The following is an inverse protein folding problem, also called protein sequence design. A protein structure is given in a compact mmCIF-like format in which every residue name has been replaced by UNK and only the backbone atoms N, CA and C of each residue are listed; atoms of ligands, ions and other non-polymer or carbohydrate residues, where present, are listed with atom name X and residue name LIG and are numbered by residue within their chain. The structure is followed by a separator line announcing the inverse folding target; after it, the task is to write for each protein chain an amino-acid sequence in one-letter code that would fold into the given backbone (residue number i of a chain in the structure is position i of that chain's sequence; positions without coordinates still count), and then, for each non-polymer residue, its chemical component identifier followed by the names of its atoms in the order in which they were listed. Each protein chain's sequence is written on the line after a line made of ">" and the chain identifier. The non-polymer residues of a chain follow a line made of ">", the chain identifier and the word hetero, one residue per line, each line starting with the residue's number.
data_IF_124428446861
#
_entry.id   IF_124428446861
#
_cell.length_a   1.000
_cell.length_b   1.000
_cell.length_c   1.000
_cell.angle_alpha   90.00
_cell.angle_beta   90.00
_cell.angle_gamma   90.00
#
_symmetry.space_group_name_H-M   'P 1'
#
loop_
_entity.id
_entity.type
_entity.pdbx_description
1 polymer ?
#
# COMPACT_ATOMS: atom_id res chain seq x y z
N UNK A 1 -17.30 -14.35 11.85
CA UNK A 1 -16.61 -13.89 10.59
C UNK A 1 -17.69 -13.82 9.05
N UNK A 2 -16.91 -12.49 8.48
CA UNK A 2 -17.66 -12.50 7.06
C UNK A 2 -16.61 -12.30 6.22
N UNK A 3 -16.90 -12.80 5.19
CA UNK A 3 -15.96 -12.91 4.00
C UNK A 3 -16.07 -11.82 2.91
N UNK A 4 -16.00 -11.18 2.15
CA UNK A 4 -15.61 -10.17 1.03
C UNK A 4 -14.85 -9.99 0.05
N UNK A 5 -15.45 -10.62 -0.48
CA UNK A 5 -14.14 -10.91 -2.28
C UNK A 5 -15.05 -10.05 -3.60
N UNK A 6 -14.51 -9.36 -4.28
CA UNK A 6 -14.42 -8.69 -5.25
C UNK A 6 -14.09 -8.78 -6.66
N UNK A 7 -14.92 -9.25 -7.67
CA UNK A 7 -14.68 -9.68 -8.67
C UNK A 7 -15.22 -8.29 -9.68
N UNK A 8 -14.34 -8.63 -10.86
CA UNK A 8 -14.69 -7.40 -12.15
C UNK A 8 -15.99 -8.48 -12.92
N UNK A 9 -17.12 -7.53 -13.27
CA UNK A 9 -18.04 -7.99 -14.18
C UNK A 9 -17.50 -8.35 -15.27
N UNK A 10 -16.80 -7.53 -16.10
CA UNK A 10 -15.90 -7.92 -17.15
C UNK A 10 -14.68 -7.35 -16.97
N UNK A 11 -13.75 -8.13 -17.91
CA UNK A 11 -12.20 -8.32 -17.64
C UNK A 11 -11.66 -6.91 -18.05
N UNK A 12 -11.30 -6.05 -16.90
CA UNK A 12 -10.95 -4.23 -17.76
C UNK A 12 -9.32 -4.62 -18.59
N UNK A 13 -9.32 -5.25 -19.51
CA UNK A 13 -8.09 -5.29 -19.92
C UNK A 13 -7.66 -3.96 -20.71
N UNK A 14 -8.57 -3.30 -21.43
CA UNK A 14 -8.31 -1.89 -22.18
C UNK A 14 -7.42 -1.25 -21.12
N UNK A 15 -8.76 -0.80 -19.88
CA UNK A 15 -8.68 0.33 -18.90
C UNK A 15 -7.28 0.17 -18.43
N UNK A 16 -6.81 -1.31 -18.00
CA UNK A 16 -5.70 -1.43 -17.71
C UNK A 16 -4.68 -1.02 -18.33
N UNK A 17 -4.94 -1.76 -19.53
CA UNK A 17 -3.64 -1.57 -20.29
C UNK A 17 -3.06 0.54 -20.58
N UNK A 18 -4.14 0.99 -20.82
CA UNK A 18 -4.02 2.64 -20.79
C UNK A 18 -3.87 2.76 -18.76
N UNK A 19 -4.10 2.20 -18.13
CA UNK A 19 -3.43 3.36 -17.27
C UNK A 19 -2.22 2.94 -16.84
N UNK A 20 -1.79 1.51 -17.37
CA UNK A 20 -0.12 1.15 -17.51
C UNK A 20 0.58 1.92 -18.20
N UNK A 21 -0.47 2.10 -19.52
CA UNK A 21 0.66 3.24 -20.16
C UNK A 21 0.84 4.42 -19.80
N UNK A 22 -0.40 4.82 -19.67
CA UNK A 22 -0.04 6.34 -18.79
C UNK A 22 0.93 6.34 -17.69
N UNK A 23 1.28 5.16 -16.99
CA UNK A 23 2.03 5.57 -15.61
C UNK A 23 3.92 6.00 -16.16
N UNK A 24 3.64 4.92 -17.26
CA UNK A 24 5.00 4.54 -18.02
C UNK A 24 5.31 5.47 -18.61
N UNK A 25 4.23 6.49 -19.24
CA UNK A 25 5.05 8.14 -19.77
C UNK A 25 5.60 8.57 -18.64
N UNK A 26 4.34 8.94 -17.96
CA UNK A 26 4.49 9.44 -16.27
C UNK A 26 5.63 9.24 -15.82
N UNK A 27 6.19 8.30 -15.92
CA UNK A 27 7.73 7.40 -15.59
C UNK A 27 8.62 7.89 -17.11
N UNK A 28 8.45 8.29 -17.79
CA UNK A 28 9.44 8.37 -18.59
C UNK A 28 10.09 6.93 -19.40
N UNK A 29 9.02 6.06 -19.37
CA UNK A 29 9.07 4.82 -20.21
C UNK A 29 9.07 4.69 -21.47
N UNK A 30 8.38 5.76 -22.38
CA UNK A 30 7.65 5.99 -23.60
C UNK A 30 8.77 5.01 -24.48
N UNK A 31 8.24 3.65 -24.96
CA UNK A 31 8.67 3.10 -26.03
C UNK A 31 10.15 2.32 -25.23
N UNK A 32 9.48 1.68 -24.59
CA UNK A 32 10.37 0.23 -24.34
C UNK A 32 9.90 -1.11 -24.83
N UNK A 33 10.10 -0.75 -26.79
CA UNK A 33 10.33 -1.85 -27.40
C UNK A 33 11.48 -3.19 -26.59
N UNK A 34 12.09 -2.91 -25.50
CA UNK A 34 13.38 -3.24 -25.21
C UNK A 34 12.45 -4.51 -24.63
N UNK A 35 11.79 -4.48 -23.52
CA UNK A 35 11.14 -5.72 -22.97
C UNK A 35 10.50 -7.22 -23.91
N UNK A 36 10.57 -6.28 -25.17
CA UNK A 36 9.88 -7.52 -26.43
C UNK A 36 10.91 -9.06 -26.46
N UNK A 37 12.14 -9.20 -25.74
CA UNK A 37 13.15 -10.36 -25.87
C UNK A 37 12.45 -11.73 -26.69
N UNK A 38 11.05 -12.00 -25.50
CA UNK A 38 10.05 -12.96 -25.75
C UNK A 38 8.83 -12.11 -26.10
N UNK A 39 8.49 -13.53 -27.04
CA UNK A 39 7.07 -13.39 -27.61
C UNK A 39 6.12 -13.68 -25.87
N UNK A 40 5.27 -12.84 -24.89
CA UNK A 40 4.60 -13.13 -24.33
C UNK A 40 3.44 -14.26 -24.27
N UNK A 41 3.41 -15.40 -23.47
CA UNK A 41 2.36 -16.37 -23.69
C UNK A 41 1.19 -15.93 -23.32
N UNK A 42 0.73 -14.95 -22.35
CA UNK A 42 -0.77 -14.30 -22.58
C UNK A 42 -0.68 -12.98 -22.14
N UNK A 43 -1.82 -11.99 -22.08
CA UNK A 43 -2.19 -11.13 -22.13
C UNK A 43 -1.54 -10.52 -20.82
N UNK A 44 -1.80 -11.59 -19.68
CA UNK A 44 -1.48 -11.39 -18.44
C UNK A 44 -0.27 -11.19 -17.98
N UNK A 45 0.80 -12.40 -18.71
CA UNK A 45 1.81 -12.78 -18.91
C UNK A 45 2.76 -11.00 -19.47
N UNK A 46 2.07 -10.62 -20.39
CA UNK A 46 2.69 -9.33 -20.87
C UNK A 46 2.70 -8.11 -19.95
N UNK A 47 1.34 -7.91 -19.49
CA UNK A 47 1.14 -6.77 -18.44
C UNK A 47 1.42 -6.99 -16.79
N UNK A 48 1.80 -8.39 -16.52
CA UNK A 48 2.86 -8.48 -15.53
C UNK A 48 3.96 -8.19 -15.83
N UNK A 49 4.49 -8.53 -16.90
CA UNK A 49 6.11 -8.17 -17.53
C UNK A 49 6.39 -6.34 -17.07
N UNK A 50 5.21 -5.96 -17.62
CA UNK A 50 5.29 -4.03 -17.77
C UNK A 50 5.41 -3.39 -16.39
N UNK A 51 4.53 -4.41 -15.78
CA UNK A 51 4.08 -3.57 -14.02
C UNK A 51 5.56 -4.12 -13.22
N UNK A 52 5.89 -5.10 -13.54
CA UNK A 52 7.19 -5.44 -12.87
C UNK A 52 8.38 -4.34 -13.33
N UNK A 53 8.60 -4.32 -14.68
CA UNK A 53 9.56 -3.04 -15.06
C UNK A 53 9.13 -1.59 -14.63
N UNK A 54 8.13 -1.66 -14.45
CA UNK A 54 7.37 -0.05 -14.23
C UNK A 54 7.97 0.23 -12.82
N UNK A 55 7.87 -1.07 -12.11
CA UNK A 55 8.29 -1.21 -10.95
C UNK A 55 9.66 -1.09 -10.07
N UNK A 56 10.45 -1.80 -11.18
CA UNK A 56 11.75 -1.82 -11.16
C UNK A 56 12.86 -0.54 -11.26
N UNK A 57 12.01 -0.13 -12.01
CA UNK A 57 12.40 1.69 -12.58
C UNK A 57 12.24 2.70 -11.45
N UNK A 58 10.85 2.94 -10.90
CA UNK A 58 10.54 3.37 -9.80
C UNK A 58 11.13 3.33 -8.67
N UNK A 59 11.67 2.08 -8.86
CA UNK A 59 12.46 1.54 -7.21
C UNK A 59 13.74 2.41 -7.50
N UNK A 60 14.61 2.26 -8.27
CA UNK A 60 15.72 2.78 -8.66
C UNK A 60 15.53 4.39 -8.83
N UNK A 61 14.67 4.62 -9.02
CA UNK A 61 14.80 6.25 -8.92
C UNK A 61 14.27 6.59 -7.66
N UNK A 62 13.39 6.19 -6.72
CA UNK A 62 13.57 6.31 -5.36
C UNK A 62 14.83 5.92 -4.09
N UNK A 63 15.16 5.05 -4.61
CA UNK A 63 16.49 4.47 -4.10
C UNK A 63 18.14 5.77 -4.35
N UNK A 64 17.89 6.11 -5.63
CA UNK A 64 18.69 7.19 -6.17
C UNK A 64 18.23 9.00 -5.25
N UNK A 65 16.76 8.70 -5.25
CA UNK A 65 16.74 9.91 -4.63
C UNK A 65 17.07 10.06 -2.80
N UNK A 66 16.77 8.72 -2.27
CA UNK A 66 17.02 8.64 -0.81
C UNK A 66 18.72 8.54 -0.71
N UNK A 67 19.04 8.12 -1.30
CA UNK A 67 20.82 8.02 -1.33
C UNK A 67 21.18 9.41 -1.47
N UNK A 68 20.60 10.26 -2.44
CA UNK A 68 21.58 11.35 -2.58
C UNK A 68 20.94 12.42 -2.00
N UNK A 69 19.28 12.68 -1.36
CA UNK A 69 19.01 13.91 -0.62
C UNK A 69 19.45 13.26 1.01
N UNK A 70 19.14 12.09 1.19
CA UNK A 70 18.70 11.21 2.94
C UNK A 70 20.05 10.39 3.34
N UNK A 71 21.09 10.69 2.71
CA UNK A 71 22.71 9.79 2.67
C UNK A 71 22.18 8.38 2.91
N UNK A 72 21.15 7.47 2.57
CA UNK A 72 21.06 6.37 3.01
C UNK A 72 21.51 5.36 2.27
N UNK A 73 22.28 4.43 2.85
CA UNK A 73 22.91 3.20 1.94
C UNK A 73 22.45 2.20 1.18
N UNK A 74 21.26 2.66 0.50
CA UNK A 74 20.62 1.87 -0.57
C UNK A 74 21.06 1.35 -1.92
N UNK A 75 21.73 0.06 -1.95
CA UNK A 75 22.56 -0.95 -2.80
C UNK A 75 21.70 -0.95 -3.91
N UNK A 76 20.41 -0.82 -4.48
CA UNK A 76 20.00 -1.58 -5.09
C UNK A 76 19.94 -2.72 -5.92
N UNK A 77 20.77 -3.42 -4.94
CA UNK A 77 20.95 -4.82 -5.24
C UNK A 77 19.38 -5.80 -4.74
N UNK A 78 19.14 -6.67 -5.27
CA UNK A 78 18.65 -7.39 -4.75
C UNK A 78 16.55 -8.04 -5.78
N UNK A 79 16.19 -8.42 -5.11
CA UNK A 79 14.80 -8.86 -5.59
C UNK A 79 13.84 -7.68 -5.75
N UNK A 80 12.88 -7.22 -6.25
CA UNK A 80 11.94 -5.79 -5.96
C UNK A 80 11.28 -6.38 -4.94
N UNK A 81 10.67 -7.15 -4.46
CA UNK A 81 10.32 -7.35 -2.87
C UNK A 81 11.58 -6.62 -1.69
N UNK A 82 12.81 -7.52 -1.76
CA UNK A 82 13.87 -7.06 -1.02
C UNK A 82 14.15 -5.91 -0.83
N UNK A 83 13.95 -4.96 -2.21
CA UNK A 83 14.42 -3.47 -2.45
C UNK A 83 13.18 -3.00 -1.74
N UNK A 84 12.20 -3.32 -2.11
CA UNK A 84 10.97 -2.92 -1.48
C UNK A 84 11.30 -2.74 -0.07
N UNK A 85 11.24 -3.55 0.71
CA UNK A 85 11.09 -3.96 2.00
C UNK A 85 12.59 -3.14 2.87
N UNK A 86 13.72 -2.59 1.57
CA UNK A 86 14.49 -2.09 2.66
C UNK A 86 14.48 -0.25 2.23
N UNK A 87 13.86 0.24 1.11
CA UNK A 87 13.33 1.49 1.33
C UNK A 87 12.11 1.74 2.14
N UNK A 88 11.16 1.12 2.18
CA UNK A 88 10.10 0.93 3.23
C UNK A 88 10.64 1.52 4.57
N UNK A 89 12.17 0.45 5.04
CA UNK A 89 12.37 0.64 6.48
C UNK A 89 13.19 1.76 6.36
N UNK A 90 14.21 2.59 4.96
CA UNK A 90 14.73 3.63 5.35
C UNK A 90 13.89 4.74 5.54
N UNK A 91 12.70 4.74 4.58
CA UNK A 91 11.53 5.63 4.41
C UNK A 91 10.75 5.92 5.73
N UNK A 92 10.93 4.46 6.65
CA UNK A 92 10.31 4.76 8.17
C UNK A 92 11.36 5.40 9.43
N UNK A 93 12.59 5.13 9.06
CA UNK A 93 14.10 5.34 9.85
C UNK A 93 13.79 6.89 9.36
N UNK A 94 13.43 7.87 8.76
CA UNK A 94 13.71 8.64 8.46
C UNK A 94 12.62 9.71 9.18
N UNK A 95 11.51 9.42 8.72
CA UNK A 95 9.82 9.85 9.71
C UNK A 95 10.81 9.97 10.53
N UNK A 96 11.00 8.81 11.49
CA UNK A 96 11.25 8.41 13.44
C UNK A 96 12.60 9.37 13.63
N UNK A 97 13.33 9.89 12.79
CA UNK A 97 14.37 10.60 12.85
C UNK A 97 13.87 12.33 13.36
N UNK A 98 12.84 12.81 12.23
CA UNK A 98 12.78 13.87 12.44
C UNK A 98 11.72 14.06 13.58
N UNK A 99 11.49 13.13 14.06
CA UNK A 99 10.49 13.32 15.21
C UNK A 99 10.92 12.91 16.57
N UNK A 100 12.56 12.31 16.77
CA UNK A 100 13.25 12.14 17.22
C UNK A 100 12.81 11.02 18.50
N UNK A 101 12.09 9.83 17.48
CA UNK A 101 11.45 8.63 17.81
C UNK A 101 12.51 7.30 17.75
N UNK A 102 12.19 6.26 18.52
CA UNK A 102 13.37 5.20 18.50
C UNK A 102 12.49 4.41 17.72
N UNK A 103 13.17 3.85 16.81
CA UNK A 103 12.97 2.49 16.07
C UNK A 103 12.51 1.06 16.66
N UNK A 104 10.90 1.07 17.15
CA UNK A 104 10.53 -0.07 18.38
C UNK A 104 9.48 -0.39 17.72
N UNK A 105 9.18 -1.57 17.59
CA UNK A 105 8.13 -2.81 17.19
C UNK A 105 8.42 -3.21 15.87
N UNK A 106 7.02 -3.58 15.35
CA UNK A 106 6.94 -3.94 14.49
C UNK A 106 6.72 -2.98 12.75
N UNK A 107 6.38 -3.14 11.63
CA UNK A 107 6.18 -1.56 10.66
C UNK A 107 4.95 -1.34 11.04
N UNK A 108 4.07 -1.79 11.88
CA UNK A 108 2.73 -1.25 11.57
C UNK A 108 2.93 -0.39 13.31
N UNK A 109 3.13 -0.60 14.25
CA UNK A 109 3.35 -0.36 15.52
C UNK A 109 4.31 0.81 15.28
N UNK A 110 5.22 0.65 14.52
CA UNK A 110 6.43 2.25 13.91
C UNK A 110 5.75 3.05 13.14
N UNK A 111 5.00 3.00 12.18
CA UNK A 111 3.97 3.49 11.52
C UNK A 111 2.67 4.03 12.55
N UNK A 112 2.37 3.84 13.64
CA UNK A 112 1.57 4.40 14.50
C UNK A 112 1.99 5.27 15.67
N UNK A 113 3.36 4.99 15.95
CA UNK A 113 3.94 6.08 16.50
C UNK A 113 4.63 7.04 16.06
N UNK A 114 4.99 6.87 14.73
CA UNK A 114 4.98 8.17 13.60
C UNK A 114 4.19 9.22 13.53
N UNK A 115 2.69 8.66 13.13
CA UNK A 115 1.20 9.08 13.09
C UNK A 115 1.00 10.19 13.92
N UNK A 116 0.99 9.19 15.50
CA UNK A 116 0.68 10.08 16.58
C UNK A 116 1.91 11.13 17.01
N UNK A 117 3.06 10.74 16.79
CA UNK A 117 3.93 12.20 16.65
C UNK A 117 3.68 13.25 15.99
N UNK A 118 3.29 13.22 14.69
CA UNK A 118 3.03 13.99 13.80
C UNK A 118 1.79 14.51 14.14
N UNK A 119 0.09 13.88 14.70
CA UNK A 119 -0.67 14.60 15.51
C UNK A 119 -0.45 15.74 16.44
N UNK A 120 0.77 14.79 17.57
CA UNK A 120 1.39 15.78 18.32
C UNK A 120 1.91 17.37 17.95
N UNK A 121 2.87 17.28 16.92
CA UNK A 121 2.61 18.59 16.07
C UNK A 121 1.71 19.42 15.42
N UNK A 122 1.07 18.58 14.96
CA UNK A 122 -0.11 19.35 14.09
C UNK A 122 -1.20 19.73 14.97
N UNK A 123 -1.67 19.04 15.90
CA UNK A 123 -2.75 19.26 16.95
C UNK A 123 -2.35 19.81 18.51
N UNK A 124 -1.48 20.96 18.79
CA UNK A 124 -0.65 21.70 19.89
C UNK A 124 -1.37 21.67 20.86
N UNK A 125 -1.41 20.49 21.81
CA UNK A 125 -2.91 20.99 23.21
C UNK A 125 -1.70 21.86 23.96
N UNK A 126 -0.69 22.25 23.84
CA UNK A 126 0.66 22.39 24.99
C UNK A 126 0.30 24.65 24.75
N UNK A 127 0.00 24.53 23.58
CA UNK A 127 -0.71 25.81 22.98
C UNK A 127 -1.56 26.47 23.87
N UNK A 128 -1.45 28.17 23.75
CA UNK A 128 -2.58 28.86 24.31
C UNK A 128 -3.66 29.01 23.27
N UNK A 129 -4.79 29.33 23.44
CA UNK A 129 -6.05 29.63 22.27
C UNK A 129 -5.03 30.56 20.73
N UNK A 130 -5.35 30.24 19.31
CA UNK A 130 -4.53 30.66 18.75
C UNK A 130 -4.94 32.33 18.82
N UNK A 131 -5.81 33.03 19.03
CA UNK A 131 -5.89 34.04 19.04
C UNK A 131 -4.94 35.13 20.05
N UNK A 132 -4.53 34.34 21.00
CA UNK A 132 -3.38 34.95 22.33
C UNK A 132 -1.44 34.72 21.91
N UNK A 133 -1.70 34.16 20.80
CA UNK A 133 -0.36 34.02 20.36
C UNK A 133 0.21 35.19 19.57
N UNK A 134 1.28 35.05 20.28
CA UNK A 134 2.03 36.15 19.88
C UNK A 134 2.42 36.35 17.99
N UNK A 135 2.60 36.98 16.98
CA UNK A 135 2.61 36.39 15.46
C UNK A 135 3.50 35.77 15.53
N UNK A 136 5.26 35.89 16.08
CA UNK A 136 6.31 35.40 15.87
C UNK A 136 5.76 33.81 16.36
N UNK A 137 5.15 33.63 17.57
CA UNK A 137 4.86 32.28 18.04
C UNK A 137 3.72 31.01 17.20
N UNK A 138 2.84 31.74 16.77
CA UNK A 138 1.98 31.47 15.96
C UNK A 138 3.04 31.34 14.71
N UNK A 139 3.83 31.71 13.87
CA UNK A 139 4.66 31.25 12.52
C UNK A 139 5.44 30.33 13.14
N UNK A 140 5.93 30.26 14.36
CA UNK A 140 6.69 29.50 14.61
C UNK A 140 5.81 27.85 14.71
N UNK A 141 4.92 27.96 15.45
CA UNK A 141 4.04 27.09 15.25
C UNK A 141 3.31 26.31 14.03
N UNK A 142 3.52 26.99 12.83
CA UNK A 142 2.95 26.22 11.56
C UNK A 142 4.16 25.99 11.40
N UNK A 143 5.14 26.67 11.34
CA UNK A 143 6.61 25.86 10.66
C UNK A 143 6.52 24.73 11.11
N UNK A 144 6.22 24.65 12.73
CA UNK A 144 6.69 23.00 13.17
C UNK A 144 5.23 22.17 12.71
N UNK A 145 3.97 22.85 11.65
CA UNK A 145 3.30 21.68 11.14
C UNK A 145 3.70 21.70 9.48
N UNK A 146 4.14 22.42 9.03
CA UNK A 146 5.18 22.08 7.89
C UNK A 146 6.41 20.87 7.86
N UNK A 147 6.52 21.25 9.14
CA UNK A 147 7.98 19.82 9.35
C UNK A 147 7.23 18.80 9.96
N UNK A 148 6.25 18.83 10.11
CA UNK A 148 5.44 17.39 10.67
C UNK A 148 5.38 16.89 9.40
N UNK A 149 4.66 17.72 8.41
CA UNK A 149 3.66 16.81 7.04
C UNK A 149 5.06 16.32 6.39
N UNK A 150 6.57 17.16 6.44
CA UNK A 150 7.48 16.77 6.13
C UNK A 150 7.95 15.09 5.85
N UNK A 151 7.78 15.27 7.39
CA UNK A 151 8.29 13.83 7.89
C UNK A 151 7.14 12.90 7.92
N UNK A 152 6.05 12.82 7.91
CA UNK A 152 5.03 12.06 7.72
C UNK A 152 4.82 11.66 6.22
N UNK A 153 5.23 12.82 5.01
CA UNK A 153 5.67 12.37 3.53
C UNK A 153 6.54 10.88 3.67
N UNK A 154 7.54 10.56 4.07
CA UNK A 154 7.89 9.26 4.10
C UNK A 154 7.23 8.52 4.85
N UNK A 155 6.47 8.24 5.74
CA UNK A 155 5.60 7.46 6.38
C UNK A 155 4.43 7.00 5.50
N UNK A 156 4.28 8.05 4.91
CA UNK A 156 2.55 7.50 3.86
C UNK A 156 3.28 7.14 2.75
N UNK A 157 4.55 7.60 1.94
CA UNK A 157 5.19 6.47 1.05
C UNK A 157 5.68 5.20 1.61
N UNK A 158 6.31 4.81 2.61
CA UNK A 158 6.49 3.61 2.90
C UNK A 158 4.77 2.36 3.17
N UNK A 159 3.90 3.61 3.72
CA UNK A 159 2.98 2.77 3.82
C UNK A 159 2.21 2.16 2.72
N UNK A 160 2.20 2.81 1.05
CA UNK A 160 1.88 2.70 0.30
C UNK A 160 2.49 1.45 -0.33
N UNK A 161 3.78 1.96 -0.33
CA UNK A 161 5.27 1.01 -0.65
C UNK A 161 5.05 -0.79 -0.23
N UNK A 162 4.60 -0.58 1.29
CA UNK A 162 4.32 -1.60 2.26
C UNK A 162 3.24 -2.87 1.49
N UNK A 163 2.21 -2.05 1.07
CA UNK A 163 1.34 -2.78 0.28
C UNK A 163 1.67 -3.77 -0.79
N UNK A 164 2.52 -3.15 -1.65
CA UNK A 164 3.38 -3.68 -3.03
C UNK A 164 3.74 -4.87 -2.87
N UNK A 165 3.50 -6.18 -3.35
CA UNK A 165 3.77 -7.43 -3.44
C UNK A 165 3.93 -8.28 -4.87
N UNK A 166 5.47 -7.86 -5.10
CA UNK A 166 5.68 -8.49 -6.99
C UNK A 166 4.92 -10.06 -6.88
N UNK A 167 5.45 -10.65 -5.65
CA UNK A 167 5.17 -12.42 -5.59
C UNK A 167 3.42 -12.46 -5.76
N UNK A 168 3.15 -11.56 -5.11
CA UNK A 168 1.91 -11.92 -5.67
C UNK A 168 1.57 -12.13 -6.63
N UNK A 169 1.29 -11.29 -7.72
CA UNK A 169 0.87 -10.57 -8.81
C UNK A 169 1.86 -11.87 -9.88
N UNK A 170 3.38 -12.35 -9.79
CA UNK A 170 3.61 -13.36 -10.56
C UNK A 170 3.76 -15.04 -10.33
N UNK A 171 3.16 -15.55 -8.33
CA UNK A 171 2.64 -16.30 -8.37
C UNK A 171 1.40 -17.28 -9.04
N UNK A 172 0.72 -16.34 -9.40
CA UNK A 172 -0.59 -16.24 -9.89
C UNK A 172 -1.31 -14.87 -10.63
N UNK A 173 -0.73 -14.79 -12.16
CA UNK A 173 -1.33 -13.69 -13.14
C UNK A 173 -2.90 -13.44 -13.54
N UNK A 174 -3.52 -13.13 -12.92
CA UNK A 174 -4.58 -12.80 -13.03
C UNK A 174 -5.29 -11.52 -13.32
N UNK A 175 -6.58 -11.17 -13.80
CA UNK A 175 -7.16 -9.71 -13.74
C UNK A 175 -7.15 -8.87 -12.50
N UNK A 176 -7.72 -9.74 -11.77
CA UNK A 176 -7.59 -8.81 -10.31
C UNK A 176 -6.51 -8.64 -9.31
N UNK A 177 -5.56 -9.22 -9.23
CA UNK A 177 -3.92 -9.09 -8.99
C UNK A 177 -3.81 -8.09 -9.86
N UNK A 178 -3.68 -8.56 -11.01
CA UNK A 178 -2.91 -7.49 -12.04
C UNK A 178 -3.66 -6.12 -11.44
N UNK A 179 -4.50 -6.04 -11.62
CA UNK A 179 -5.61 -4.61 -11.48
C UNK A 179 -5.15 -4.25 -9.86
N UNK A 180 -4.95 -4.67 -8.29
CA UNK A 180 -4.61 -4.30 -7.49
C UNK A 180 -3.24 -4.10 -7.48
N UNK A 181 -2.55 -4.45 -7.65
CA UNK A 181 -1.24 -4.46 -7.55
C UNK A 181 -0.71 -2.90 -8.47
N UNK A 182 -1.61 -2.79 -9.71
CA UNK A 182 -1.26 -1.87 -10.80
C UNK A 182 -1.89 -0.22 -9.97
N UNK A 183 -2.91 -0.40 -9.38
CA UNK A 183 -3.38 0.79 -8.70
C UNK A 183 -2.90 0.96 -7.14
N UNK A 184 -2.41 0.05 -6.79
CA UNK A 184 -0.86 0.40 -5.38
C UNK A 184 0.17 1.27 -6.46
N UNK A 185 0.70 0.92 -7.67
CA UNK A 185 2.21 1.30 -8.17
C UNK A 185 1.45 2.67 -8.40
N UNK A 186 -0.05 3.02 -8.98
CA UNK A 186 -0.86 4.54 -9.31
C UNK A 186 -0.71 5.02 -8.22
N UNK A 187 -1.12 4.68 -6.98
CA UNK A 187 -1.11 5.22 -5.56
C UNK A 187 0.19 5.89 -5.21
N UNK A 188 1.46 5.27 -5.54
CA UNK A 188 2.76 5.96 -5.52
C UNK A 188 3.03 7.10 -6.07
N UNK A 189 2.98 6.50 -7.30
CA UNK A 189 3.57 7.52 -8.14
C UNK A 189 2.51 8.76 -8.06
N UNK A 190 1.33 8.59 -7.68
CA UNK A 190 0.38 10.01 -7.41
C UNK A 190 0.70 10.60 -6.23
N UNK A 191 1.32 9.81 -4.96
CA UNK A 191 2.16 9.98 -3.90
C UNK A 191 3.53 11.20 -4.05
N UNK A 192 4.32 10.35 -4.99
CA UNK A 192 5.51 11.18 -5.52
C UNK A 192 4.85 12.15 -6.38
N UNK A 193 4.14 12.61 -6.79
CA UNK A 193 3.46 13.68 -7.92
C UNK A 193 3.00 14.75 -6.61
N UNK A 194 3.15 14.16 -5.41
CA UNK A 194 2.12 15.77 -4.49
C UNK A 194 0.85 15.36 -4.56
N UNK A 195 0.12 14.52 -5.05
CA UNK A 195 -1.19 14.85 -5.28
C UNK A 195 -2.04 13.49 -4.65
N UNK A 196 -1.33 13.51 -3.00
CA UNK A 196 -2.28 11.99 -2.19
C UNK A 196 -3.69 12.60 -1.96
N UNK A 197 -4.17 13.84 -2.04
CA UNK A 197 -5.36 14.05 -1.41
C UNK A 197 -6.63 14.53 -2.86
N UNK A 198 -6.10 14.77 -4.17
CA UNK A 198 -6.74 15.27 -5.14
C UNK A 198 -7.03 14.43 -6.35
N UNK A 199 -6.72 13.44 -6.29
CA UNK A 199 -6.55 12.50 -7.64
C UNK A 199 -7.46 11.13 -7.51
N UNK A 200 -8.93 11.55 -8.10
CA UNK A 200 -9.90 10.33 -7.75
C UNK A 200 -8.99 8.84 -8.22
N UNK A 201 -9.04 7.65 -7.65
CA UNK A 201 -8.36 6.66 -8.10
C UNK A 201 -9.12 6.46 -9.33
N UNK A 202 -8.27 5.62 -9.90
CA UNK A 202 -8.44 5.24 -11.84
C UNK A 202 -9.42 4.21 -11.41
N UNK A 203 -10.59 4.36 -12.65
CA UNK A 203 -11.48 3.42 -12.62
C UNK A 203 -11.65 2.13 -13.85
N UNK A 204 -11.44 1.14 -12.96
CA UNK A 204 -11.42 -0.33 -14.22
C UNK A 204 -12.16 -0.55 -14.61
N UNK A 205 -13.51 -0.97 -14.01
CA UNK A 205 -14.50 -1.21 -14.41
C UNK A 205 -15.36 -1.82 -13.12
N UNK A 206 -16.54 -2.50 -13.13
CA UNK A 206 -17.61 -2.45 -12.73
C UNK A 206 -17.26 -3.87 -11.53
N UNK A 207 -17.33 -3.93 -10.04
CA UNK A 207 -17.01 -4.84 -9.58
C UNK A 207 -18.42 -5.36 -8.42
N UNK A 208 -18.41 -6.80 -8.41
CA UNK A 208 -19.14 -7.37 -7.69
C UNK A 208 -18.96 -7.70 -6.59
N UNK A 209 -19.64 -7.37 -5.77
CA UNK A 209 -19.12 -8.02 -3.81
C UNK A 209 -19.76 -9.34 -3.98
N UNK A 210 -18.91 -10.32 -3.36
CA UNK A 210 -19.48 -11.99 -2.64
C UNK A 210 -19.28 -11.34 -1.68
N UNK A 211 -20.18 -11.83 -0.51
CA UNK A 211 -20.04 -11.78 0.85
C UNK A 211 -20.57 -13.27 1.26
N UNK A 212 -19.69 -13.90 1.72
CA UNK A 212 -20.14 -15.17 2.62
C UNK A 212 -20.26 -14.84 3.79
N UNK A 213 -21.04 -15.78 5.03
CA UNK A 213 -21.50 -15.85 6.19
C UNK A 213 -20.62 -16.94 6.81
N UNK A 214 -20.09 -16.95 8.04
CA UNK A 214 -19.23 -18.16 8.50
C UNK A 214 -20.20 -17.70 9.45
N UNK A 215 -19.93 -19.36 10.67
CA UNK A 215 -20.01 -19.79 11.93
C UNK A 215 -19.60 -19.05 12.76
N UNK A 216 -20.39 -18.22 13.41
CA UNK A 216 -19.98 -17.52 14.32
C UNK A 216 -18.98 -18.16 15.53
N UNK A 217 -17.86 -17.91 16.19
CA UNK A 217 -16.68 -17.47 16.88
C UNK A 217 -16.96 -17.22 18.35
N UNK A 218 -17.41 -17.86 19.10
CA UNK A 218 -17.83 -17.52 20.64
C UNK A 218 -16.33 -17.28 21.19
N UNK A 219 -16.86 -15.85 21.94
CA UNK A 219 -15.88 -15.31 22.80
C UNK A 219 -15.94 -15.72 23.89
N UNK A 220 -16.92 -15.95 24.52
CA UNK A 220 -17.71 -16.18 26.19
C UNK A 220 -17.02 -17.62 26.34
N UNK A 221 -17.44 -18.58 24.89
CA UNK A 221 -16.66 -19.86 25.71
C UNK A 221 -15.36 -20.02 25.51
N UNK A 222 -13.91 -18.96 24.84
CA UNK A 222 -12.96 -19.11 25.73
C UNK A 222 -12.80 -18.09 27.01
N UNK A 223 -13.67 -17.43 27.62
CA UNK A 223 -13.79 -16.49 28.84
C UNK A 223 -12.14 -17.12 30.12
N UNK A 224 -12.56 -18.63 30.26
CA UNK A 224 -11.73 -19.19 31.27
C UNK A 224 -10.04 -18.87 30.59
N UNK A 225 -10.17 -19.61 29.68
CA UNK A 225 -8.76 -19.49 28.95
C UNK A 225 -8.05 -18.08 28.84
N UNK A 226 -8.91 -16.78 28.66
CA UNK A 226 -8.46 -15.46 28.66
C UNK A 226 -7.95 -15.60 30.18
N UNK A 227 -8.58 -15.54 31.21
CA UNK A 227 -8.52 -14.99 32.28
C UNK A 227 -7.09 -15.95 32.65
N UNK A 228 -7.24 -16.73 32.46
CA UNK A 228 -5.57 -17.51 32.73
C UNK A 228 -4.59 -16.92 31.73
N UNK A 229 -4.20 -16.72 30.57
CA UNK A 229 -3.06 -16.47 29.92
C UNK A 229 -3.98 -15.87 28.47
N UNK A 230 -4.16 -14.08 29.24
CA UNK A 230 -4.71 -13.28 27.94
C UNK A 230 -4.42 -13.47 26.57
N UNK A 231 -2.76 -13.35 26.45
CA UNK A 231 -1.95 -13.91 24.95
C UNK A 231 -2.03 -14.61 24.77
N UNK A 232 -2.31 -15.87 25.01
CA UNK A 232 -2.51 -17.35 24.06
C UNK A 232 -3.92 -17.36 23.95
N UNK A 233 -4.72 -17.24 24.69
CA UNK A 233 -5.96 -16.96 24.45
C UNK A 233 -6.45 -15.95 23.16
N UNK A 234 -6.24 -15.00 22.99
CA UNK A 234 -6.42 -13.65 21.76
C UNK A 234 -5.74 -14.40 20.69
N UNK A 235 -4.39 -14.84 20.72
CA UNK A 235 -3.57 -15.66 19.52
C UNK A 235 -4.29 -16.80 19.38
N UNK A 236 -4.89 -17.49 19.96
CA UNK A 236 -5.53 -18.86 19.40
C UNK A 236 -7.47 -18.19 18.45
N UNK A 237 -7.91 -17.28 19.84
CA UNK A 237 -8.93 -16.73 18.43
C UNK A 237 -8.62 -16.11 17.78
N UNK A 238 -7.51 -15.24 17.35
CA UNK A 238 -7.39 -14.88 16.50
C UNK A 238 -6.55 -15.98 14.67
N UNK A 239 -6.12 -17.11 15.33
CA UNK A 239 -5.82 -18.17 14.37
C UNK A 239 -7.31 -18.68 13.88
N UNK A 240 -8.48 -19.18 14.81
CA UNK A 240 -9.94 -19.39 14.58
C UNK A 240 -10.21 -18.95 13.92
N UNK A 241 -10.08 -17.92 14.06
CA UNK A 241 -10.82 -16.55 12.75
C UNK A 241 -9.83 -16.41 11.24
N UNK A 242 -8.78 -16.93 11.44
CA UNK A 242 -8.19 -16.53 10.22
C UNK A 242 -8.06 -18.02 9.75
N UNK A 243 -8.21 -19.09 10.39
CA UNK A 243 -8.72 -20.40 9.59
C UNK A 243 -10.02 -20.50 9.19
N UNK A 244 -11.07 -19.58 9.36
CA UNK A 244 -12.54 -19.92 9.26
C UNK A 244 -12.65 -18.57 7.56
N UNK A 245 -11.38 -17.69 8.11
CA UNK A 245 -11.38 -16.46 6.90
C UNK A 245 -10.79 -17.27 5.29
N UNK A 246 -10.06 -17.92 5.51
CA UNK A 246 -9.22 -18.79 4.56
C UNK A 246 -10.07 -19.85 4.30
N UNK A 247 -10.83 -21.10 5.09
CA UNK A 247 -12.46 -21.74 4.52
C UNK A 247 -13.38 -20.90 3.61
N UNK A 248 -13.45 -19.44 3.41
CA UNK A 248 -14.16 -19.22 2.76
C UNK A 248 -13.96 -18.68 1.75
N UNK A 249 -12.20 -18.71 1.22
CA UNK A 249 -11.65 -18.48 0.02
C UNK A 249 -12.09 -19.34 -1.12
N UNK A 250 -12.86 -18.66 -2.76
CA UNK A 250 -13.19 -19.52 -3.43
C UNK A 250 -12.09 -20.75 -3.66
N UNK A 251 -12.42 -22.08 -3.77
CA UNK A 251 -11.21 -22.87 -4.53
C UNK A 251 -11.13 -22.36 -6.16
N UNK A 252 -11.91 -22.00 -6.99
CA UNK A 252 -11.95 -21.47 -8.04
C UNK A 252 -12.63 -19.93 -8.22
N UNK A 253 -12.12 -18.93 -8.99
CA UNK A 253 -12.82 -17.99 -9.34
C UNK A 253 -13.98 -17.95 -9.96
N UNK A 254 -15.17 -17.11 -9.65
CA UNK A 254 -15.90 -17.41 -10.38
C UNK A 254 -15.96 -16.90 -11.92
N UNK A 255 -16.25 -17.66 -12.64
CA UNK A 255 -15.88 -17.31 -14.53
C UNK A 255 -16.91 -16.11 -14.74
N UNK A 256 -15.92 -14.95 -14.96
CA UNK A 256 -16.89 -13.52 -15.33
C UNK A 256 -18.40 -14.08 -16.47
N UNK A 257 -19.42 -14.22 -15.94
CA UNK A 257 -20.18 -14.27 -17.03
C UNK A 257 -20.10 -13.20 -17.96
N UNK A 258 -20.08 -14.06 -19.37
CA UNK A 258 -20.22 -12.96 -20.19
C UNK A 258 -21.89 -12.70 -20.14
N UNK A 259 -23.09 -11.71 -19.79
CA UNK A 259 -23.90 -10.87 -19.96
C UNK A 259 -23.73 -10.15 -21.49
N UNK A 260 -24.73 -11.07 -22.60
CA UNK A 260 -24.83 -9.90 -23.65
C UNK A 260 -25.16 -8.70 -23.28
N UNK A 261 -24.14 -7.43 -23.88
CA UNK A 261 -24.47 -6.24 -23.96
C UNK A 261 -25.92 -5.91 -24.28
N UNK A 262 -26.82 -5.28 -23.62
CA UNK A 262 -28.08 -5.81 -24.20
C UNK A 262 -27.62 -4.04 -25.32
N UNK A 263 -28.28 -4.31 -26.51
CA UNK A 263 -28.35 -3.40 -27.69
C UNK A 263 -28.86 -2.13 -27.73
#
# INVERSE_FOLDING_TARGET
>A
PIGIQYHYVHTPWRTLNALLSQMEAECGLSDTQHWKSQKPQSQEAELCQRLLHLMEHLLSLLEEFYNRFFHQPLSGIGSIDDRLQTLVKAALSLAEQGFGLQAKGDLLERRHHIEQAGWNWTYRKDLPNPTHLLPVEYGLANYAVELSNLNMWHMHLAETLLAISTRYVQEKPNIERLSETTLLVWQAIAHLKGNHSTSKRPYLGRRQAHISIGNALSVSDRWDAYRTDRRQAVTSLTQDLQQALENMLPTVPPTPQVTPLAS
#
